data_IF_103876348816
#
_entry.id   IF_103876348816
#
_cell.length_a   1.000
_cell.length_b   1.000
_cell.length_c   1.000
_cell.angle_alpha   90.00
_cell.angle_beta   90.00
_cell.angle_gamma   90.00
#
_symmetry.space_group_name_H-M   'P 1'
#
loop_
_entity.id
_entity.type
_entity.pdbx_description
1 polymer ?
#
# COMPACT_ATOMS: atom_id res chain seq x y z
N UNK A 1 8.32 -14.40 -3.03
CA UNK A 1 6.92 -12.89 -2.21
C UNK A 1 5.67 -13.96 -1.54
N UNK A 2 5.56 -13.13 -0.39
CA UNK A 2 4.29 -14.13 -0.37
C UNK A 2 2.92 -14.08 -1.50
N UNK A 3 1.86 -14.80 -2.33
CA UNK A 3 1.31 -14.48 -3.34
C UNK A 3 0.07 -13.61 -3.08
N UNK A 4 -0.24 -13.51 -2.01
CA UNK A 4 -1.55 -12.63 -1.31
C UNK A 4 -0.88 -11.02 -1.84
N UNK A 5 0.35 -10.71 -1.15
CA UNK A 5 1.14 -9.42 -1.22
C UNK A 5 1.24 -9.02 -2.80
N UNK A 6 1.89 -10.42 -3.73
CA UNK A 6 2.22 -10.15 -5.09
C UNK A 6 0.54 -9.77 -5.93
N UNK A 7 -0.44 -10.45 -5.70
CA UNK A 7 -1.91 -10.02 -6.23
C UNK A 7 -2.18 -8.86 -5.28
N UNK A 8 -1.60 -8.02 -4.26
CA UNK A 8 -2.17 -7.06 -3.94
C UNK A 8 -1.23 -5.84 -4.43
N UNK A 9 -2.42 -4.92 -5.31
CA UNK A 9 -1.59 -3.76 -6.26
C UNK A 9 -0.98 -3.01 -5.26
N UNK A 10 -1.31 -2.61 -4.40
CA UNK A 10 -0.46 -1.52 -3.45
C UNK A 10 0.38 -2.79 -2.68
N UNK A 11 1.11 -3.69 -3.06
CA UNK A 11 2.20 -4.56 -2.00
C UNK A 11 1.68 -4.41 -0.83
N UNK A 12 1.28 -4.51 -0.04
CA UNK A 12 0.79 -4.58 1.21
C UNK A 12 1.63 -5.77 1.77
N UNK A 13 2.64 -5.72 2.94
CA UNK A 13 2.73 -6.75 3.19
C UNK A 13 1.99 -7.50 4.38
N UNK A 14 1.32 -8.57 3.62
CA UNK A 14 0.31 -9.00 4.47
C UNK A 14 0.28 -9.90 5.59
N UNK A 15 1.69 -10.63 5.24
CA UNK A 15 2.39 -11.78 5.94
C UNK A 15 2.82 -11.13 7.59
N UNK A 16 3.54 -9.67 6.75
CA UNK A 16 4.20 -9.03 8.02
C UNK A 16 3.52 -8.64 9.10
N UNK A 17 2.23 -8.21 8.68
CA UNK A 17 1.19 -7.28 9.81
C UNK A 17 0.54 -8.55 10.28
N UNK A 18 -0.28 -9.81 9.92
CA UNK A 18 -0.75 -10.67 10.18
C UNK A 18 0.20 -11.09 11.32
N UNK A 19 1.64 -11.50 11.47
CA UNK A 19 2.26 -11.93 12.10
C UNK A 19 2.64 -11.02 13.38
N UNK A 20 2.62 -9.42 13.31
CA UNK A 20 1.85 -8.95 14.52
C UNK A 20 0.93 -8.69 15.00
N UNK A 21 -0.37 -9.17 14.58
CA UNK A 21 -1.53 -9.60 14.84
C UNK A 21 -1.50 -10.75 16.24
N UNK A 22 -0.56 -12.05 15.58
CA UNK A 22 -0.43 -12.88 15.69
C UNK A 22 0.53 -12.89 17.57
N UNK A 23 0.95 -11.84 17.80
CA UNK A 23 1.65 -11.41 18.62
C UNK A 23 0.92 -10.61 19.39
N UNK A 24 -0.18 -10.02 19.21
CA UNK A 24 -0.61 -8.62 19.96
C UNK A 24 -0.35 -7.26 19.64
N UNK A 25 0.89 -7.30 18.23
CA UNK A 25 1.77 -6.25 18.46
C UNK A 25 0.45 -4.94 17.62
N UNK A 26 -0.36 -4.65 18.11
CA UNK A 26 -1.24 -3.93 17.04
C UNK A 26 -0.88 -2.60 16.44
N UNK A 27 0.13 -2.18 17.62
CA UNK A 27 0.75 -0.59 16.93
C UNK A 27 1.56 -0.91 15.51
N UNK A 28 2.23 -2.12 15.41
CA UNK A 28 3.34 -2.63 14.51
C UNK A 28 2.46 -3.00 13.72
N UNK A 29 1.17 -3.68 13.81
CA UNK A 29 0.36 -4.03 12.64
C UNK A 29 -0.08 -2.92 12.07
N UNK A 30 -0.43 -1.69 12.86
CA UNK A 30 -0.92 -0.74 12.32
C UNK A 30 -0.30 0.13 11.24
N UNK A 31 1.00 0.32 11.58
CA UNK A 31 2.13 0.93 11.48
C UNK A 31 2.71 0.20 9.86
N UNK A 32 2.76 -0.89 10.21
CA UNK A 32 3.26 -1.71 8.55
C UNK A 32 2.24 -2.29 7.90
N UNK A 33 1.27 -2.23 8.36
CA UNK A 33 -0.02 -1.40 6.92
C UNK A 33 -0.24 0.13 6.33
N UNK A 34 0.54 0.82 6.93
CA UNK A 34 0.16 2.15 7.15
C UNK A 34 1.31 2.23 5.85
N UNK A 35 2.50 1.72 6.04
CA UNK A 35 3.53 1.91 4.90
C UNK A 35 2.85 1.59 3.04
N UNK A 36 2.08 1.06 2.87
CA UNK A 36 1.85 0.61 2.00
C UNK A 36 0.16 1.21 1.40
N UNK A 37 -0.75 1.57 2.39
CA UNK A 37 -1.86 2.08 2.63
C UNK A 37 -2.09 3.43 3.49
N UNK A 38 -2.33 4.49 2.64
CA UNK A 38 -2.75 5.48 2.94
C UNK A 38 -4.19 5.34 4.43
N UNK A 39 -4.86 4.71 4.02
CA UNK A 39 -6.31 4.56 4.88
C UNK A 39 -6.77 3.30 4.72
N UNK A 40 -6.22 2.17 5.66
CA UNK A 40 -6.87 0.72 5.53
C UNK A 40 -8.15 0.66 6.31
N UNK A 41 -8.79 1.41 6.74
CA UNK A 41 -9.86 1.35 7.37
C UNK A 41 -11.11 1.41 6.01
N UNK A 42 -10.44 2.46 4.59
CA UNK A 42 -11.99 2.40 3.55
C UNK A 42 -11.68 1.39 3.12
N UNK A 43 -10.39 0.76 2.53
CA UNK A 43 -9.95 -0.34 1.56
C UNK A 43 -10.38 -1.58 2.08
N UNK A 44 -10.33 -1.46 3.74
CA UNK A 44 -11.03 -2.98 3.88
C UNK A 44 -12.61 -2.69 3.82
N UNK A 45 -12.99 -2.20 4.02
CA UNK A 45 -14.67 -1.76 3.62
C UNK A 45 -15.09 -1.65 2.18
N UNK A 46 -14.07 -1.48 1.09
CA UNK A 46 -13.90 -1.31 -0.46
C UNK A 46 -13.51 -1.97 -1.19
N UNK A 47 -12.46 -2.34 -1.17
CA UNK A 47 -11.37 -3.60 -1.46
C UNK A 47 -12.34 -4.69 -2.11
N UNK A 48 -11.84 -5.22 -3.17
CA UNK A 48 -12.40 -6.31 -3.41
C UNK A 48 -11.60 -8.12 -3.70
N UNK A 49 -10.27 -7.54 -2.78
CA UNK A 49 -9.69 -8.19 -1.80
C UNK A 49 -9.11 -9.25 -2.85
N UNK A 50 -7.90 -9.01 -4.31
CA UNK A 50 -7.57 -10.01 -5.15
C UNK A 50 -6.45 -11.13 -4.21
N UNK A 51 -6.01 -10.37 -2.91
CA UNK A 51 -5.25 -10.81 -2.17
C UNK A 51 -5.75 -12.68 -1.55
N UNK A 52 -7.00 -12.18 -1.30
CA UNK A 52 -7.49 -13.26 -0.72
C UNK A 52 -7.36 -14.82 -1.94
N UNK A 53 -8.26 -14.09 -3.31
CA UNK A 53 -7.73 -15.03 -4.20
C UNK A 53 -7.06 -15.83 -4.56
N UNK A 54 -5.40 -15.04 -3.99
CA UNK A 54 -4.10 -15.60 -4.33
C UNK A 54 -3.71 -16.68 -3.23
N UNK A 55 -4.54 -16.59 -1.69
CA UNK A 55 -3.97 -17.15 -0.68
C UNK A 55 -3.80 -18.71 -0.28
N UNK A 56 -2.38 -18.61 -0.55
CA UNK A 56 -2.40 -20.13 -0.35
C UNK A 56 -3.42 -21.29 0.11
N UNK A 57 -3.91 -20.67 0.94
CA UNK A 57 -4.49 -21.50 2.01
C UNK A 57 -5.71 -21.81 2.11
N UNK A 58 -6.38 -20.90 0.65
CA UNK A 58 -7.82 -21.40 -0.16
C UNK A 58 -7.69 -22.99 -0.31
N UNK A 59 -6.11 -23.52 -0.97
CA UNK A 59 -6.15 -25.01 -1.32
C UNK A 59 -5.88 -26.14 -0.44
N UNK A 60 -6.46 -25.73 1.00
CA UNK A 60 -6.04 -26.57 2.12
C UNK A 60 -7.38 -26.06 2.64
N UNK A 61 -8.17 -25.21 2.70
CA UNK A 61 -9.70 -25.09 3.39
C UNK A 61 -10.23 -23.93 2.96
N UNK A 62 -9.67 -22.53 3.13
CA UNK A 62 -10.13 -21.12 2.79
C UNK A 62 -9.90 -20.43 3.38
N UNK A 63 -9.04 -19.11 2.67
CA UNK A 63 -8.79 -18.20 2.30
C UNK A 63 -8.46 -17.70 3.72
N UNK A 64 -7.14 -17.17 3.97
CA UNK A 64 -7.49 -16.36 5.43
C UNK A 64 -8.12 -14.65 5.07
N UNK A 65 -8.73 -14.62 6.14
CA UNK A 65 -9.99 -13.36 6.04
C UNK A 65 -9.20 -11.92 6.27
N UNK A 66 -8.00 -12.00 4.79
CA UNK A 66 -7.41 -10.56 4.68
C UNK A 66 -8.34 -9.24 5.23
N UNK A 67 -9.13 -9.24 4.03
CA UNK A 67 -10.45 -8.32 4.54
C UNK A 67 -10.67 -7.70 5.80
N UNK A 68 -11.56 -8.66 6.57
CA UNK A 68 -11.76 -8.32 7.83
C UNK A 68 -10.28 -7.93 9.07
N UNK A 69 -8.94 -8.38 8.59
CA UNK A 69 -8.05 -8.15 9.07
C UNK A 69 -7.71 -7.07 8.67
N UNK A 70 -7.79 -6.23 8.10
CA UNK A 70 -7.12 -4.96 6.99
C UNK A 70 -8.31 -3.87 7.72
N UNK A 71 -9.52 -4.13 7.66
CA UNK A 71 -10.81 -3.50 8.32
C UNK A 71 -10.30 -3.58 9.87
N UNK A 72 -10.26 -4.35 10.84
CA UNK A 72 -9.79 -4.63 11.99
C UNK A 72 -8.68 -3.42 12.46
N UNK A 73 -8.00 -3.78 11.99
CA UNK A 73 -6.46 -2.83 11.82
C UNK A 73 -6.68 -1.70 11.75
N UNK A 74 -7.84 -0.98 10.06
CA UNK A 74 -7.52 0.07 10.15
C UNK A 74 -8.58 0.37 11.00
N UNK A 75 -9.39 -0.18 11.66
CA UNK A 75 -10.43 0.92 12.61
C UNK A 75 -9.79 1.04 13.49
N UNK A 76 -8.47 -0.11 14.32
CA UNK A 76 -7.53 1.02 15.13
C UNK A 76 -7.32 2.31 15.19
N UNK A 77 -8.09 3.51 15.74
CA UNK A 77 -7.29 4.85 15.61
C UNK A 77 -6.38 4.62 16.38
N UNK A 78 -5.22 4.72 15.97
CA UNK A 78 -3.99 5.59 16.22
C UNK A 78 -3.58 6.76 15.47
N UNK A 79 -3.50 7.71 16.69
CA UNK A 79 -3.13 8.85 16.34
C UNK A 79 -1.97 9.12 15.80
N UNK A 80 -1.79 9.88 14.74
CA UNK A 80 -0.59 10.52 14.27
C UNK A 80 0.54 10.69 15.22
N UNK A 81 0.92 10.46 16.30
CA UNK A 81 1.53 11.21 17.18
C UNK A 81 2.48 10.43 17.50
N UNK A 82 2.90 9.58 16.84
CA UNK A 82 4.28 8.45 17.44
C UNK A 82 4.96 8.16 15.73
N UNK A 83 4.69 9.18 14.96
CA UNK A 83 5.66 9.29 13.36
C UNK A 83 6.43 10.26 14.36
N UNK A 84 7.94 10.08 13.96
CA UNK A 84 9.09 11.55 14.21
C UNK A 84 8.76 12.25 13.13
N UNK A 85 9.06 13.54 13.32
CA UNK A 85 8.59 14.38 12.30
C UNK A 85 9.66 14.76 11.16
N UNK A 86 8.70 14.36 10.15
CA UNK A 86 9.98 13.77 8.99
C UNK A 86 10.82 15.32 8.73
N UNK A 87 11.89 14.94 8.88
CA UNK A 87 13.00 16.59 7.72
C UNK A 87 12.62 16.82 7.10
N UNK A 88 11.97 18.29 7.01
CA UNK A 88 10.77 19.06 6.28
C UNK A 88 11.76 19.24 5.09
N UNK A 89 11.51 18.94 4.16
CA UNK A 89 12.11 19.25 2.84
C UNK A 89 11.46 20.90 2.13
N UNK A 90 12.70 21.59 1.80
CA UNK A 90 12.05 23.76 1.58
C UNK A 90 11.29 23.38 0.58
N UNK A 91 10.88 22.53 -0.50
CA UNK A 91 10.43 22.52 -1.45
C UNK A 91 8.74 22.38 -0.78
N UNK A 92 7.27 22.48 -1.40
CA UNK A 92 6.16 23.13 -1.44
C UNK A 92 5.23 22.27 -1.93
N UNK A 93 4.50 21.45 -2.29
CA UNK A 93 4.12 20.62 -2.82
C UNK A 93 2.57 21.04 -3.00
N UNK A 94 2.02 21.53 -3.94
CA UNK A 94 0.56 21.87 -4.34
C UNK A 94 -0.66 20.42 -4.49
N UNK A 95 -1.70 19.34 -3.93
CA UNK A 95 -2.03 18.53 -4.39
C UNK A 95 -3.39 19.03 -4.81
N UNK A 96 -3.96 18.94 -6.48
CA UNK A 96 -5.26 19.12 -6.52
C UNK A 96 -6.31 18.23 -6.81
N UNK A 97 -7.16 18.19 -5.77
CA UNK A 97 -8.24 16.47 -5.40
C UNK A 97 -8.12 16.64 -4.22
N UNK A 98 -9.31 16.35 -3.23
CA UNK A 98 -8.77 14.91 -2.03
C UNK A 98 -9.60 13.41 -1.99
N UNK A 99 -9.56 13.52 -3.61
CA UNK A 99 -9.71 11.92 -3.74
C UNK A 99 -9.19 10.90 -2.84
N UNK A 100 -9.29 9.73 -3.58
CA UNK A 100 -8.36 8.42 -3.12
C UNK A 100 -6.79 8.87 -3.57
N UNK A 101 -6.64 9.21 -5.15
CA UNK A 101 -5.13 9.30 -5.56
C UNK A 101 -4.54 10.56 -4.94
N UNK A 102 -5.49 11.78 -4.32
CA UNK A 102 -4.84 12.71 -3.65
C UNK A 102 -4.78 12.71 -2.23
N UNK A 103 -5.25 12.30 -1.37
CA UNK A 103 -5.08 11.81 0.14
C UNK A 103 -3.84 11.02 -0.15
N UNK A 104 -4.04 9.78 -1.24
CA UNK A 104 -2.52 8.92 -0.93
C UNK A 104 -1.35 9.82 -1.37
N UNK A 105 -1.35 10.72 -2.71
CA UNK A 105 -0.11 10.98 -2.79
C UNK A 105 0.28 12.00 -1.65
N UNK A 106 -0.28 12.60 -0.82
CA UNK A 106 -0.39 13.49 -0.13
C UNK A 106 -0.08 13.26 1.21
N UNK A 107 -0.46 11.85 1.77
CA UNK A 107 0.21 11.36 2.58
C UNK A 107 1.70 10.30 2.59
N UNK A 108 1.79 10.22 1.41
CA UNK A 108 3.16 9.21 0.91
C UNK A 108 4.42 10.20 1.35
N UNK A 109 3.80 11.69 0.39
CA UNK A 109 4.71 12.97 -0.04
C UNK A 109 5.02 13.75 1.44
N UNK A 110 3.98 13.54 2.29
CA UNK A 110 4.17 13.99 3.74
C UNK A 110 4.99 13.22 4.31
N UNK A 111 4.41 11.80 4.34
CA UNK A 111 6.28 10.91 5.52
C UNK A 111 7.35 11.13 4.70
N UNK A 112 7.57 11.60 3.28
CA UNK A 112 8.37 11.77 2.99
C UNK A 112 9.54 12.80 3.49
N UNK A 113 8.75 13.73 4.17
CA UNK A 113 9.07 14.99 4.65
C UNK A 113 8.63 16.21 3.69
N UNK A 114 7.90 16.38 3.00
CA UNK A 114 7.56 17.28 2.13
C UNK A 114 5.96 18.24 2.71
N UNK A 115 6.10 19.43 2.67
CA UNK A 115 5.33 19.97 3.16
C UNK A 115 4.00 19.93 1.69
N UNK A 116 2.71 19.69 2.24
CA UNK A 116 1.67 19.33 1.10
C UNK A 116 0.40 20.28 1.48
N UNK A 117 -0.13 20.93 0.67
CA UNK A 117 -1.09 21.48 0.49
C UNK A 117 -1.89 21.16 -0.43
N UNK A 118 -3.54 20.53 -0.20
CA UNK A 118 -4.44 19.59 -0.40
C UNK A 118 -5.79 20.92 -0.72
N UNK A 119 -5.72 20.98 -2.31
CA UNK A 119 -6.73 22.09 -2.26
C UNK A 119 -8.10 21.19 -3.05
N UNK A 120 -9.24 21.20 -2.48
CA UNK A 120 -10.32 20.59 -3.16
C UNK A 120 -11.42 21.55 -3.33
N UNK A 121 -12.15 21.25 -4.55
CA UNK A 121 -13.26 22.04 -4.77
C UNK A 121 -14.90 21.95 -3.93
N UNK A 122 -14.79 21.00 -3.62
CA UNK A 122 -15.87 20.48 -2.89
C UNK A 122 -16.01 20.74 -1.54
N UNK A 123 -16.69 21.62 -0.75
CA UNK A 123 -17.06 21.78 0.40
C UNK A 123 -16.89 20.61 1.90
N UNK A 124 -16.51 19.41 1.61
CA UNK A 124 -16.17 18.44 1.72
C UNK A 124 -14.79 17.84 1.43
N UNK A 125 -13.90 17.30 2.11
CA UNK A 125 -13.07 16.17 1.58
C UNK A 125 -13.28 14.60 1.51
N UNK A 126 -12.67 13.80 0.43
CA UNK A 126 -12.88 12.53 0.08
C UNK A 126 -13.30 12.45 -1.43
N UNK A 127 -13.99 13.09 -2.07
CA UNK A 127 -13.75 13.28 -3.33
C UNK A 127 -14.89 11.75 -3.98
N UNK A 128 -14.50 10.95 -4.33
CA UNK A 128 -15.27 10.30 -4.72
C UNK A 128 -15.48 9.34 -3.95
N UNK A 129 -14.54 8.93 -2.74
CA UNK A 129 -15.13 7.98 -1.71
C UNK A 129 -16.33 8.63 -1.18
N UNK A 130 -16.39 9.97 -1.28
CA UNK A 130 -17.92 10.32 -0.66
C UNK A 130 -18.82 10.40 -1.36
N UNK A 131 -18.56 11.22 -2.53
CA UNK A 131 -19.83 10.75 -3.53
C UNK A 131 -19.95 9.68 -4.58
N UNK A 132 -19.29 8.90 -4.79
CA UNK A 132 -19.79 7.82 -5.30
C UNK A 132 -20.07 6.24 -4.62
N UNK A 133 -19.41 6.34 -3.23
CA UNK A 133 -19.23 5.12 -2.77
C UNK A 133 -21.19 5.38 -2.00
N UNK A 134 -21.49 4.70 -1.69
CA UNK A 134 -22.77 4.27 -0.73
C UNK A 134 -22.75 4.20 0.71
N UNK A 135 -22.81 5.11 1.58
CA UNK A 135 -22.83 5.13 2.70
C UNK A 135 -23.03 3.80 3.59
N UNK A 136 -23.62 2.99 3.56
CA UNK A 136 -23.77 2.15 4.02
C UNK A 136 -22.61 1.06 3.86
N UNK A 137 -21.92 0.88 2.31
CA UNK A 137 -20.68 0.74 2.73
C UNK A 137 -19.63 1.19 3.21
N UNK A 138 -19.68 2.60 2.96
CA UNK A 138 -18.46 3.38 3.83
C UNK A 138 -18.89 4.58 4.47
N UNK A 139 -19.25 4.51 5.48
CA UNK A 139 -19.50 5.25 6.38
C UNK A 139 -18.50 7.06 6.29
N UNK A 140 -19.69 7.83 6.05
CA UNK A 140 -18.79 9.40 6.24
C UNK A 140 -18.06 10.11 7.51
N UNK A 141 -18.38 8.87 8.31
CA UNK A 141 -17.64 9.34 9.69
C UNK A 141 -15.83 8.36 9.69
N UNK A 142 -15.74 7.42 8.79
CA UNK A 142 -14.60 6.70 8.38
C UNK A 142 -13.65 7.96 7.31
N UNK A 143 -14.45 8.24 6.48
CA UNK A 143 -13.61 9.08 5.66
C UNK A 143 -13.08 10.60 6.76
N UNK A 144 -13.58 10.88 7.48
CA UNK A 144 -13.50 11.94 8.41
C UNK A 144 -12.19 11.52 9.22
N UNK A 145 -12.70 10.29 9.69
CA UNK A 145 -11.47 10.18 10.39
C UNK A 145 -10.06 10.18 10.05
N UNK A 146 -10.30 9.22 9.10
CA UNK A 146 -8.76 9.51 7.88
C UNK A 146 -7.88 10.32 7.33
N UNK A 147 -9.34 11.28 7.28
CA UNK A 147 -8.49 12.87 6.29
C UNK A 147 -8.16 13.21 8.11
N UNK A 148 -8.79 13.15 8.59
CA UNK A 148 -8.49 13.67 10.46
C UNK A 148 -6.59 13.36 10.74
N UNK A 149 -6.76 12.26 10.65
CA UNK A 149 -5.47 11.34 10.81
C UNK A 149 -4.13 11.98 9.52
N UNK A 150 -4.73 12.35 8.13
CA UNK A 150 -3.52 12.85 7.18
C UNK A 150 -3.60 14.24 7.66
N UNK A 151 -4.70 15.40 8.34
CA UNK A 151 -4.17 16.23 8.83
C UNK A 151 -3.38 16.49 9.95
N UNK A 152 -3.36 15.32 11.21
CA UNK A 152 -2.75 15.14 12.38
C UNK A 152 -1.10 15.16 11.82
N UNK A 153 -1.08 14.67 10.66
CA UNK A 153 0.08 13.88 10.06
C UNK A 153 1.06 15.48 9.56
N UNK A 154 -0.04 16.43 9.45
CA UNK A 154 0.50 18.32 8.94
C UNK A 154 0.04 18.65 7.53
N UNK A 155 -0.44 17.88 7.02
CA UNK A 155 -1.04 17.97 5.88
C UNK A 155 -2.48 19.35 6.02
N UNK A 156 -1.91 20.02 5.10
CA UNK A 156 -2.72 21.61 5.30
C UNK A 156 -4.08 21.06 4.18
N UNK A 157 -5.28 21.50 4.16
CA UNK A 157 -6.57 21.23 3.15
C UNK A 157 -6.84 22.66 3.36
N UNK A 158 -7.67 22.80 1.84
CA UNK A 158 -8.44 24.15 1.62
C UNK A 158 -9.16 23.59 0.87
N UNK A 159 -10.26 23.80 0.90
CA UNK A 159 -11.85 23.49 0.57
C UNK A 159 -12.03 24.57 -0.59
N UNK A 160 -13.05 24.15 -1.42
CA UNK A 160 -13.63 25.45 -2.20
C UNK A 160 -12.86 25.82 -3.08
N UNK A 161 -11.70 25.13 -3.26
CA UNK A 161 -10.67 25.55 -4.57
C UNK A 161 -10.66 24.67 -5.82
N UNK A 162 -11.57 25.26 -6.49
CA UNK A 162 -11.95 25.11 -7.91
C UNK A 162 -10.52 25.00 -8.43
N UNK A 163 -9.79 24.21 -9.21
CA UNK A 163 -8.74 24.43 -10.32
C UNK A 163 -9.31 25.22 -11.87
N UNK A 164 -8.42 26.20 -12.26
CA UNK A 164 -8.94 26.87 -13.29
C UNK A 164 -9.47 28.43 -12.97
N UNK A 165 -10.48 28.36 -11.61
CA UNK A 165 -11.17 29.21 -11.52
C UNK A 165 -10.29 30.30 -10.04
N UNK A 166 -10.41 29.38 -9.24
CA UNK A 166 -9.50 29.72 -8.06
C UNK A 166 -8.03 29.77 -7.68
N UNK A 167 -7.73 28.41 -8.47
CA UNK A 167 -6.07 28.38 -8.71
C UNK A 167 -5.49 28.30 -9.84
N UNK A 168 -4.74 29.22 -10.39
CA UNK A 168 -3.95 28.25 -11.75
C UNK A 168 -2.26 28.39 -11.33
N UNK A 169 -2.36 27.74 -12.43
CA UNK A 169 -0.48 26.87 -12.86
C UNK A 169 0.71 28.14 -12.14
N UNK A 170 0.08 29.74 -12.57
CA UNK A 170 1.22 30.59 -11.82
C UNK A 170 0.42 30.95 -10.51
N UNK A 171 -0.18 30.75 -10.42
CA UNK A 171 -0.88 31.46 -8.54
C UNK A 171 0.17 30.37 -7.95
N UNK A 172 -0.21 29.12 -8.01
CA UNK A 172 0.82 28.01 -7.48
C UNK A 172 1.83 27.91 -7.54
N UNK A 173 2.44 28.58 -8.64
CA UNK A 173 4.05 29.19 -8.62
C UNK A 173 4.34 30.27 -7.49
N UNK A 174 3.59 31.26 -7.85
CA UNK A 174 3.61 32.44 -6.97
C UNK A 174 3.27 31.90 -5.55
N UNK A 175 2.87 31.34 -5.26
CA UNK A 175 2.57 30.73 -4.06
C UNK A 175 3.76 29.75 -3.43
N UNK A 176 4.70 29.51 -3.84
CA UNK A 176 5.92 28.81 -3.77
C UNK A 176 5.53 27.64 -3.81
N UNK A 177 5.03 26.98 -4.40
CA UNK A 177 4.77 25.54 -4.61
C UNK A 177 5.50 24.80 -6.01
N UNK A 178 6.47 24.37 -5.57
CA UNK A 178 7.50 23.79 -6.60
C UNK A 178 6.93 22.21 -7.55
N UNK A 179 6.41 21.66 -7.07
CA UNK A 179 5.11 20.84 -7.45
C UNK A 179 3.92 20.91 -7.11
N UNK A 180 3.29 20.76 -8.46
CA UNK A 180 1.80 20.13 -8.24
C UNK A 180 1.51 19.38 -9.57
N UNK A 181 0.76 18.55 -8.38
CA UNK A 181 0.10 17.02 -8.50
C UNK A 181 -1.44 17.28 -8.77
N UNK A 182 -1.87 17.16 -9.65
CA UNK A 182 -3.10 16.87 -10.18
C UNK A 182 -3.96 15.41 -10.33
N UNK A 183 -4.87 15.87 -9.40
CA UNK A 183 -5.52 14.26 -9.34
C UNK A 183 -7.17 14.50 -9.02
N UNK A 184 -7.49 15.27 -9.51
CA UNK A 184 -9.41 15.31 -9.95
C UNK A 184 -10.16 14.33 -10.62
N UNK A 185 -9.51 13.04 -10.89
CA UNK A 185 -9.99 12.04 -11.45
C UNK A 185 -10.64 12.40 -12.72
N UNK A 186 -11.53 13.57 -12.89
CA UNK A 186 -11.52 13.94 -14.38
C UNK A 186 -11.13 15.78 -14.81
N UNK A 187 -11.04 15.34 -16.21
CA UNK A 187 -10.53 16.64 -16.64
C UNK A 187 -10.91 17.82 -16.65
N UNK A 188 -10.47 19.11 -15.60
CA UNK A 188 -10.98 19.95 -15.05
C UNK A 188 -11.44 20.65 -15.78
N UNK A 189 -12.63 21.79 -16.19
CA UNK A 189 -13.12 22.40 -16.88
C UNK A 189 -12.22 23.94 -16.99
N UNK A 190 -12.34 24.52 -17.83
CA UNK A 190 -11.25 25.63 -17.81
C UNK A 190 -9.55 25.79 -17.20
N UNK A 191 -9.20 24.76 -18.01
CA UNK A 191 -7.90 24.67 -18.00
C UNK A 191 -7.68 25.30 -19.31
N UNK A 192 -6.39 25.96 -19.73
CA UNK A 192 -5.40 26.34 -20.52
C UNK A 192 -5.34 25.68 -21.56
N UNK A 193 -5.63 25.37 -22.81
CA UNK A 193 -5.21 24.25 -23.96
C UNK A 193 -4.22 23.56 -23.66
N UNK A 194 -3.37 24.25 -23.43
CA UNK A 194 -1.75 23.36 -23.52
C UNK A 194 -1.69 22.67 -21.87
N UNK A 195 -2.23 22.86 -21.39
CA UNK A 195 -2.50 22.16 -20.00
C UNK A 195 -3.69 21.31 -19.90
N UNK A 196 -4.87 21.42 -20.86
CA UNK A 196 -5.35 20.07 -20.72
C UNK A 196 -4.66 19.26 -21.95
N UNK A 197 -4.00 19.19 -22.91
CA UNK A 197 -3.28 18.69 -23.54
C UNK A 197 -2.41 17.96 -22.83
N UNK A 198 -1.35 18.71 -22.01
CA UNK A 198 -0.48 17.65 -21.17
C UNK A 198 -0.88 16.47 -20.44
N UNK A 199 -2.31 17.12 -20.05
CA UNK A 199 -2.71 16.10 -18.78
C UNK A 199 -3.29 15.13 -19.98
N UNK A 200 -3.53 14.87 -21.00
CA UNK A 200 -3.61 14.18 -21.83
C UNK A 200 -2.61 13.03 -21.86
N UNK A 201 -1.65 13.33 -22.31
CA UNK A 201 0.04 12.98 -22.60
C UNK A 201 0.86 12.92 -21.33
N UNK A 202 -0.03 11.77 -20.14
CA UNK A 202 1.35 11.98 -18.69
C UNK A 202 2.08 10.88 -18.98
N UNK A 203 3.43 10.89 -18.62
CA UNK A 203 4.30 9.64 -18.67
C UNK A 203 3.79 8.36 -17.40
N UNK A 204 3.10 7.19 -17.99
CA UNK A 204 2.88 6.46 -17.23
C UNK A 204 3.46 5.60 -16.02
N UNK A 205 5.02 5.72 -16.04
CA UNK A 205 5.77 5.63 -14.99
C UNK A 205 5.88 6.16 -13.97
N UNK A 206 6.13 7.69 -13.95
CA UNK A 206 6.18 8.96 -13.53
C UNK A 206 5.56 9.79 -13.25
N UNK A 207 4.29 9.43 -13.86
CA UNK A 207 3.72 10.21 -13.62
C UNK A 207 3.25 11.98 -14.04
N UNK A 208 4.38 12.42 -14.70
CA UNK A 208 4.65 13.51 -14.83
C UNK A 208 4.01 13.84 -16.27
N UNK A 209 3.50 15.27 -16.60
CA UNK A 209 3.41 15.66 -17.80
C UNK A 209 4.54 16.59 -18.44
N UNK A 210 3.73 16.97 -19.51
CA UNK A 210 5.00 17.38 -20.46
C UNK A 210 5.43 18.93 -19.79
N UNK A 211 4.28 19.63 -18.85
CA UNK A 211 4.86 20.62 -18.27
C UNK A 211 5.68 20.11 -17.53
N UNK A 212 6.93 20.69 -16.81
CA UNK A 212 7.83 20.93 -16.05
C UNK A 212 7.25 20.62 -14.51
N UNK A 213 7.47 20.42 -13.55
CA UNK A 213 7.08 20.25 -12.24
C UNK A 213 5.37 20.14 -12.38
N UNK A 214 5.05 19.71 -13.22
CA UNK A 214 3.04 19.37 -13.01
C UNK A 214 3.37 17.86 -13.18
N UNK A 215 2.88 17.05 -12.39
CA UNK A 215 2.35 15.64 -12.26
C UNK A 215 0.96 15.36 -12.64
N UNK A 216 0.22 14.07 -12.68
CA UNK A 216 -1.27 13.83 -12.60
C UNK A 216 -1.25 12.51 -12.56
N UNK A 217 -2.60 12.16 -11.82
CA UNK A 217 -2.44 10.51 -11.37
C UNK A 217 -4.37 10.21 -11.15
N UNK A 218 -4.46 9.29 -10.58
CA UNK A 218 -5.85 8.81 -10.18
C UNK A 218 -6.91 8.31 -11.19
N UNK A 219 -8.11 8.70 -11.63
CA UNK A 219 -8.99 8.37 -12.50
C UNK A 219 -8.64 8.95 -13.75
N UNK A 220 -7.70 10.34 -13.73
CA UNK A 220 -8.02 11.18 -14.33
C UNK A 220 -6.67 10.43 -15.57
N UNK A 221 -5.92 9.65 -14.98
CA UNK A 221 -4.62 9.34 -16.00
C UNK A 221 -5.14 7.60 -16.27
N UNK A 222 -5.53 6.96 -14.97
CA UNK A 222 -5.52 5.55 -14.98
C UNK A 222 -7.25 5.02 -15.65
N UNK A 223 -8.09 6.20 -16.01
CA UNK A 223 -9.48 5.61 -16.23
C UNK A 223 -10.87 4.94 -14.64
N UNK A 224 -11.06 4.12 -15.21
CA UNK A 224 -12.23 3.41 -14.18
C UNK A 224 -11.35 2.01 -13.97
N UNK A 225 -10.34 2.22 -12.36
CA UNK A 225 -9.88 1.58 -12.35
C UNK A 225 -9.93 1.08 -11.06
N UNK A 226 -10.00 -0.14 -9.97
CA UNK A 226 -10.36 -0.14 -8.50
C UNK A 226 -9.87 1.11 -7.78
N UNK A 227 -9.84 1.21 -6.40
CA UNK A 227 -9.38 2.04 -5.26
C UNK A 227 -7.56 2.10 -5.28
N UNK A 228 -7.48 0.51 -4.42
CA UNK A 228 -6.42 -0.17 -4.71
C UNK A 228 -4.94 -0.13 -5.06
N UNK A 229 -5.82 -0.05 -6.57
CA UNK A 229 -4.92 0.48 -8.13
C UNK A 229 -4.43 1.83 -8.36
N UNK A 230 -5.55 2.71 -7.75
CA UNK A 230 -5.06 4.48 -7.39
C UNK A 230 -4.43 4.55 -6.89
N UNK A 231 -4.54 3.99 -5.31
CA UNK A 231 -3.71 4.14 -4.03
C UNK A 231 -2.30 3.58 -4.26
N UNK A 232 -2.29 2.78 -5.18
CA UNK A 232 -0.52 2.38 -5.58
C UNK A 232 -0.40 3.13 -6.42
N UNK A 233 -1.03 3.77 -7.73
CA UNK A 233 -0.37 4.80 -9.27
C UNK A 233 -0.09 6.04 -7.76
N UNK A 234 -0.88 6.50 -6.82
CA UNK A 234 -0.14 7.67 -6.03
C UNK A 234 0.89 7.50 -5.01
N UNK A 235 1.03 6.26 -5.10
CA UNK A 235 2.39 6.18 -4.18
C UNK A 235 3.79 6.19 -5.21
N UNK A 236 3.26 5.01 -6.04
CA UNK A 236 4.29 5.58 -7.41
C UNK A 236 4.66 7.47 -7.72
N UNK A 237 3.58 7.70 -7.88
CA UNK A 237 3.76 9.33 -8.01
C UNK A 237 4.20 9.97 -7.33
N UNK A 238 4.12 10.19 -6.20
CA UNK A 238 5.07 10.32 -4.85
C UNK A 238 6.23 10.34 -5.01
N UNK A 239 6.56 8.96 -5.35
CA UNK A 239 8.44 8.90 -5.31
C UNK A 239 8.83 9.45 -6.38
N UNK A 240 7.85 9.01 -7.66
CA UNK A 240 8.78 10.01 -8.71
C UNK A 240 8.68 11.95 -8.88
N UNK A 241 7.58 12.37 -7.86
CA UNK A 241 8.36 13.92 -7.61
C UNK A 241 9.26 14.06 -6.78
N UNK A 242 9.35 12.80 -5.74
CA UNK A 242 10.54 12.85 -4.73
C UNK A 242 11.89 12.65 -5.56
N UNK A 243 11.87 12.10 -6.26
CA UNK A 243 13.08 11.80 -7.40
C UNK A 243 13.61 12.63 -8.10
N UNK A 244 12.29 13.55 -8.62
CA UNK A 244 12.22 14.57 -9.71
C UNK A 244 13.27 15.74 -8.32
N UNK A 245 12.73 15.79 -7.44
CA UNK A 245 13.01 17.03 -6.24
C UNK A 245 14.49 16.35 -5.59
N UNK A 246 14.95 15.54 -6.15
CA UNK A 246 16.79 14.85 -5.83
C UNK A 246 16.60 13.68 -4.56
N UNK A 247 15.70 12.94 -4.75
CA UNK A 247 15.83 11.85 -3.38
C UNK A 247 16.09 10.74 -4.47
N UNK A 248 17.10 9.91 -4.08
CA UNK A 248 17.51 8.55 -4.61
C UNK A 248 16.83 7.50 -3.32
N UNK A 249 15.89 7.12 -4.25
CA UNK A 249 15.00 5.88 -3.80
C UNK A 249 14.89 5.08 -4.44
N UNK A 250 15.26 3.86 -5.08
CA UNK A 250 15.66 2.41 -5.78
C UNK A 250 14.53 2.26 -5.67
N UNK A 251 14.07 1.53 -7.33
CA UNK A 251 12.87 0.85 -7.65
C UNK A 251 12.71 -0.72 -7.14
N UNK A 252 11.98 -0.59 -6.27
CA UNK A 252 12.03 -2.29 -5.77
C UNK A 252 11.74 -3.30 -6.79
N UNK A 253 12.43 -4.23 -7.19
CA UNK A 253 11.98 -5.36 -8.53
C UNK A 253 10.97 -6.20 -7.61
N UNK A 254 9.83 -6.80 -8.94
CA UNK A 254 9.08 -7.82 -8.45
C UNK A 254 9.48 -8.74 -8.48
N UNK A 255 9.37 -9.19 -7.41
CA UNK A 255 9.85 -11.02 -6.83
C UNK A 255 8.56 -12.22 -8.08
N UNK A 256 9.23 -13.15 -8.26
CA UNK A 256 7.74 -14.09 -8.96
C UNK A 256 7.17 -14.76 -7.88
N UNK A 257 6.24 -15.56 -8.19
CA UNK A 257 5.49 -16.43 -7.07
C UNK A 257 5.87 -18.04 -7.10
N UNK A 258 5.90 -18.59 -6.42
CA UNK A 258 5.62 -20.01 -6.43
C UNK A 258 4.18 -20.51 -6.88
N UNK A 259 4.44 -21.63 -7.91
CA UNK A 259 3.13 -21.99 -7.70
C UNK A 259 2.72 -23.72 -7.18
N UNK A 260 3.67 -24.54 -6.68
CA UNK A 260 2.87 -25.42 -6.19
C UNK A 260 3.48 -25.47 -4.31
N UNK A 261 2.28 -25.81 -3.49
CA UNK A 261 2.56 -25.89 -2.24
C UNK A 261 1.74 -27.36 -1.56
N UNK A 262 2.07 -28.55 -0.67
CA UNK A 262 1.15 -28.79 -0.31
C UNK A 262 0.21 -28.88 0.70
N UNK A 263 -0.88 -29.91 0.32
CA UNK A 263 -1.95 -29.32 1.60
C UNK A 263 -2.96 -30.47 1.61
N UNK A 264 -2.36 -31.56 1.40
CA UNK A 264 -3.13 -32.98 2.13
C UNK A 264 -3.24 -33.31 3.03
N UNK A 265 -4.24 -33.53 4.04
CA UNK A 265 -4.49 -33.61 5.01
C UNK A 265 -4.52 -32.51 6.21
N UNK A 266 -4.34 -31.52 6.41
CA UNK A 266 -4.36 -30.39 6.67
C UNK A 266 -5.98 -30.20 7.20
N UNK A 267 -6.37 -30.64 8.67
CA UNK A 267 -7.67 -30.29 9.50
C UNK A 267 -8.15 -28.58 9.12
N UNK A 268 -9.56 -28.79 8.45
CA UNK A 268 -10.25 -27.02 7.82
C UNK A 268 -10.35 -26.71 9.33
N UNK A 269 -10.35 -25.04 9.20
CA UNK A 269 -10.41 -24.29 10.06
C UNK A 269 -11.76 -23.62 9.52
N UNK A 270 -12.48 -23.25 10.08
CA UNK A 270 -13.87 -22.19 9.31
C UNK A 270 -13.30 -20.55 9.58
N UNK A 271 -13.88 -19.86 8.34
CA UNK A 271 -13.90 -18.64 8.01
C UNK A 271 -14.36 -18.22 9.29
N UNK A 272 -13.98 -16.92 9.56
CA UNK A 272 -14.73 -15.92 10.86
C UNK A 272 -15.44 -14.78 9.27
N UNK A 273 -16.55 -14.53 9.45
CA UNK A 273 -17.09 -13.67 7.89
C UNK A 273 -17.38 -12.24 8.70
N UNK A 274 -16.66 -11.23 8.28
CA UNK A 274 -16.65 -9.85 8.49
C UNK A 274 -17.77 -8.77 8.59
N UNK A 275 -18.78 -9.80 8.83
CA UNK A 275 -20.02 -9.13 9.34
C UNK A 275 -20.09 -7.45 9.92
N UNK A 276 -19.51 -7.62 11.27
CA UNK A 276 -19.34 -6.90 11.94
C UNK A 276 -17.80 -6.61 12.59
N UNK A 277 -17.62 -5.97 13.86
CA UNK A 277 -16.50 -4.90 14.13
C UNK A 277 -16.10 -6.57 14.81
N UNK A 278 -14.18 -6.77 14.98
CA UNK A 278 -14.03 -7.63 15.12
C UNK A 278 -12.93 -7.35 16.50
N UNK A 279 -13.35 -8.17 17.78
CA UNK A 279 -12.29 -8.06 19.22
C UNK A 279 -10.78 -8.35 18.73
N UNK A 280 -9.97 -8.08 19.32
CA UNK A 280 -8.58 -8.34 19.48
C UNK A 280 -7.87 -9.54 19.55
N UNK A 281 -9.24 -11.20 20.07
CA UNK A 281 -8.91 -12.03 20.16
C UNK A 281 -9.68 -12.81 18.71
N UNK A 282 -10.53 -12.41 18.32
CA UNK A 282 -11.11 -12.80 16.76
C UNK A 282 -9.81 -12.48 15.56
N UNK A 283 -9.73 -11.20 15.65
CA UNK A 283 -8.36 -11.03 15.21
C UNK A 283 -7.01 -11.88 14.74
N UNK A 284 -6.75 -11.92 16.48
CA UNK A 284 -5.92 -12.84 16.45
C UNK A 284 -6.00 -14.01 15.84
N UNK A 285 -7.06 -14.64 16.59
CA UNK A 285 -7.21 -16.26 16.25
C UNK A 285 -7.36 -16.17 14.08
N UNK A 286 -7.87 -15.33 13.55
CA UNK A 286 -8.06 -14.76 12.10
C UNK A 286 -6.75 -15.01 11.53
N UNK A 287 -5.56 -13.96 12.04
CA UNK A 287 -4.51 -13.78 11.73
C UNK A 287 -3.49 -15.75 12.05
N UNK A 288 -3.97 -16.07 12.80
CA UNK A 288 -3.37 -17.38 13.59
C UNK A 288 -3.71 -18.48 12.17
N UNK A 289 -4.60 -17.84 11.65
CA UNK A 289 -4.68 -19.21 10.42
C UNK A 289 -3.86 -18.78 8.64
N UNK A 290 -3.05 -17.42 8.98
CA UNK A 290 -2.01 -17.41 7.82
C UNK A 290 -0.93 -18.53 8.19
N UNK A 291 -0.43 -19.53 6.95
CA UNK A 291 0.38 -20.44 6.57
C UNK A 291 2.12 -19.69 6.72
N UNK A 292 2.33 -18.16 6.87
CA UNK A 292 3.33 -17.83 6.61
C UNK A 292 3.93 -18.10 5.20
N UNK A 293 3.43 -18.50 4.08
CA UNK A 293 3.65 -18.78 2.84
C UNK A 293 4.96 -17.85 2.23
N UNK A 294 5.81 -18.17 1.72
CA UNK A 294 6.72 -17.53 1.06
C UNK A 294 7.54 -17.02 2.25
N UNK A 295 7.09 -17.07 2.97
CA UNK A 295 8.34 -16.95 4.00
C UNK A 295 9.49 -17.77 4.25
N UNK A 296 10.85 -17.57 4.11
CA UNK A 296 12.05 -18.47 4.62
C UNK A 296 12.08 -18.35 5.86
N UNK A 297 11.51 -19.56 6.88
CA UNK A 297 11.90 -20.14 8.24
C UNK A 297 13.34 -19.86 8.43
N UNK A 298 14.01 -19.04 9.32
CA UNK A 298 15.21 -19.08 9.53
C UNK A 298 15.19 -20.23 11.07
N UNK A 299 16.30 -20.65 11.66
CA UNK A 299 16.64 -21.57 12.25
C UNK A 299 16.76 -20.92 13.46
N UNK A 300 16.27 -21.13 14.41
CA UNK A 300 15.79 -19.92 15.78
C UNK A 300 17.42 -20.38 16.65
N UNK A 301 17.74 -21.63 16.92
CA UNK A 301 18.70 -22.03 17.39
C UNK A 301 20.24 -22.50 16.29
N UNK A 302 20.46 -21.45 16.28
CA UNK A 302 21.31 -21.86 15.05
C UNK A 302 22.86 -22.80 15.27
N UNK A 303 23.11 -23.23 16.87
CA UNK A 303 24.48 -23.84 17.29
C UNK A 303 23.63 -24.83 17.61
N UNK A 304 22.43 -25.38 17.92
CA UNK A 304 21.71 -26.76 17.47
C UNK A 304 21.56 -27.42 16.43
N UNK A 305 21.75 -26.54 15.22
CA UNK A 305 21.48 -26.77 13.87
C UNK A 305 22.67 -27.43 13.33
N UNK A 306 23.05 -28.98 13.14
CA UNK A 306 23.91 -29.62 12.84
C UNK A 306 24.27 -29.54 10.96
N UNK A 307 23.41 -28.31 10.76
CA UNK A 307 24.18 -27.58 9.13
C UNK A 307 23.69 -29.35 7.93
N UNK A 308 22.87 -30.31 8.11
CA UNK A 308 22.52 -31.26 7.53
C UNK A 308 22.06 -30.44 6.05
N UNK A 309 21.72 -29.29 5.94
CA UNK A 309 21.08 -29.04 4.93
C UNK A 309 19.62 -29.88 4.28
N UNK A 310 19.57 -31.17 4.77
CA UNK A 310 18.25 -31.69 4.31
C UNK A 310 16.79 -31.31 4.46
N UNK A 311 16.61 -30.36 5.46
CA UNK A 311 15.33 -29.32 5.78
C UNK A 311 15.01 -28.48 4.53
N UNK A 312 16.42 -28.00 3.95
CA UNK A 312 16.35 -26.51 2.79
C UNK A 312 16.08 -27.35 2.05
N UNK A 313 16.67 -28.50 1.58
CA UNK A 313 17.16 -29.58 0.11
C UNK A 313 15.43 -29.59 -0.18
N UNK A 314 15.05 -30.91 0.84
CA UNK A 314 13.97 -31.60 0.63
C UNK A 314 12.67 -30.46 0.64
N UNK A 315 12.98 -29.01 1.27
CA UNK A 315 11.62 -28.28 1.11
C UNK A 315 11.08 -28.13 -0.29
N UNK A 316 9.99 -28.06 -0.46
CA UNK A 316 9.13 -28.11 -2.16
C UNK A 316 9.26 -26.87 -2.03
N UNK A 317 8.54 -25.79 -1.17
CA UNK A 317 8.54 -24.68 -0.64
C UNK A 317 9.46 -24.25 -0.87
N UNK A 318 10.54 -24.28 -0.73
CA UNK A 318 12.09 -23.35 -0.47
C UNK A 318 11.55 -22.30 0.85
N UNK A 319 11.15 -22.67 1.96
CA UNK A 319 10.43 -22.00 3.27
C UNK A 319 11.25 -22.05 4.21
N UNK A 320 12.67 -22.51 4.00
CA UNK A 320 13.55 -23.05 5.25
C UNK A 320 14.59 -22.72 4.93
N UNK A 321 15.62 -21.67 5.28
CA UNK A 321 16.71 -21.22 5.11
C UNK A 321 17.72 -21.37 6.32
N UNK A 322 18.73 -22.31 6.47
CA UNK A 322 20.01 -22.71 7.62
C UNK A 322 20.61 -21.20 6.85
N UNK A 323 21.38 -20.99 8.00
CA UNK A 323 22.37 -19.93 8.85
C UNK A 323 23.77 -20.26 7.89
N UNK A 324 24.24 -19.00 7.30
CA UNK A 324 25.33 -19.50 6.27
C UNK A 324 26.64 -19.63 7.47
N UNK A 325 27.07 -20.82 7.35
CA UNK A 325 28.68 -21.21 7.35
C UNK A 325 28.67 -21.21 5.94
N UNK A 326 29.09 -20.10 4.97
CA UNK A 326 29.52 -20.15 3.59
C UNK A 326 28.78 -20.47 2.32
N UNK A 327 28.42 -19.21 2.01
CA UNK A 327 28.33 -19.66 -0.23
C UNK A 327 28.83 -20.58 -1.02
N UNK A 328 29.17 -22.08 -0.22
CA UNK A 328 29.24 -23.25 -1.40
C UNK A 328 29.02 -24.50 -0.13
N UNK A 329 28.15 -25.47 -0.76
CA UNK A 329 27.58 -26.23 0.54
C UNK A 329 29.03 -27.48 0.29
N UNK A 330 29.00 -28.17 1.11
CA UNK A 330 29.95 -29.19 1.61
C UNK A 330 30.13 -30.02 -0.04
N UNK A 331 31.95 -30.43 -0.57
CA UNK A 331 32.46 -31.35 -1.62
C UNK A 331 31.11 -32.47 -1.90
N UNK A 332 31.23 -32.78 -0.68
CA UNK A 332 30.23 -34.29 -0.37
C UNK A 332 29.31 -34.17 -0.72
N UNK A 333 28.44 -33.33 -1.21
CA UNK A 333 26.80 -33.11 -1.64
C UNK A 333 26.76 -33.40 -2.64
N UNK A 334 26.63 -34.01 -3.78
CA UNK A 334 26.44 -34.02 -5.62
C UNK A 334 25.18 -33.45 -5.96
N UNK A 335 26.03 -32.12 -6.63
CA UNK A 335 25.21 -30.95 -6.82
C UNK A 335 24.75 -31.34 -8.36
N UNK A 336 25.03 -32.48 -9.23
CA UNK A 336 24.19 -32.91 -10.46
C UNK A 336 22.82 -33.17 -10.27
N UNK A 337 22.19 -33.70 -8.59
CA UNK A 337 20.72 -33.93 -8.76
C UNK A 337 20.09 -32.39 -8.20
N UNK A 338 20.02 -31.27 -7.97
CA UNK A 338 19.71 -29.90 -8.20
C UNK A 338 19.99 -29.45 -8.60
N UNK A 339 20.34 -29.12 -10.36
CA UNK A 339 20.76 -28.52 -11.20
C UNK A 339 19.47 -28.52 -11.90
N UNK A 340 17.90 -28.82 -11.56
CA UNK A 340 16.79 -28.52 -12.40
C UNK A 340 16.11 -27.75 -11.98
N UNK A 341 16.10 -26.88 -12.63
CA UNK A 341 14.82 -25.40 -11.84
C UNK A 341 15.24 -24.52 -12.77
N UNK A 342 15.57 -24.09 -14.35
CA UNK A 342 15.55 -22.90 -14.67
C UNK A 342 14.12 -22.83 -15.65
#
# INVERSE_FOLDING_TARGET
>A
MAPCQAACPAGVDIRGYLHFLKEGKLAEAVSLVRDSLPFPAITGRICFHPCESACTREAIDESVNINGLERFVGDLYLPARAVPEPVLHAAKIAVIGSGPAGLSAAYFLRKMGYRVTVFEALSKLGGSLRTKVPELRLPRSIIDKQVKYIREMGVEFRTGKLLGAALTLDRAVHAGFKILFIATGTLPTGLPRGVRESLNSVDPETFQTRIPHVFAGGALVLGKVPVVKVIAAARKAALSIARFLGQDEERAEARSVVKNLPGKGIKKKPRQKSRDAWSNDTARREACRCLHCGGRAHIAYPDDCMTCFECELECPSQAITVHPFKEEFPPTIDYSRFAKGS
#
